data_IF_787228273153
#
_entry.id   IF_787228273153
#
_cell.length_a   1.000
_cell.length_b   1.000
_cell.length_c   1.000
_cell.angle_alpha   90.00
_cell.angle_beta   90.00
_cell.angle_gamma   90.00
#
_symmetry.space_group_name_H-M   'P 1'
#
loop_
_entity.id
_entity.type
_entity.pdbx_description
1 polymer ?
#
# COMPACT_ATOMS: atom_id res chain seq x y z
N UNK A 1 -21.88 5.74 6.62
CA UNK A 1 -22.45 4.25 6.26
C UNK A 1 -21.44 3.75 5.60
N UNK A 2 -20.24 4.48 5.09
CA UNK A 2 -19.39 3.90 4.26
C UNK A 2 -17.73 3.39 5.00
N UNK A 3 -17.85 3.56 6.03
CA UNK A 3 -16.29 3.48 6.89
C UNK A 3 -15.73 2.45 7.05
N UNK A 4 -16.93 1.38 7.03
CA UNK A 4 -16.29 0.01 7.19
C UNK A 4 -15.18 -0.34 6.16
N UNK A 5 -15.76 -0.06 4.94
CA UNK A 5 -14.69 -0.56 3.66
C UNK A 5 -13.32 0.17 3.82
N UNK A 6 -13.04 1.56 4.48
CA UNK A 6 -11.77 1.66 4.43
C UNK A 6 -10.82 1.15 6.15
N UNK A 7 -12.16 0.68 6.95
CA UNK A 7 -11.29 0.47 7.84
C UNK A 7 -11.07 -1.21 8.05
N UNK A 8 -11.58 -2.10 7.45
CA UNK A 8 -11.21 -3.34 6.81
C UNK A 8 -10.50 -3.64 5.73
N UNK A 9 -9.56 -4.17 5.65
CA UNK A 9 -8.94 -4.25 4.05
C UNK A 9 -9.00 -5.41 3.27
N UNK A 10 -10.12 -6.73 4.09
CA UNK A 10 -10.58 -7.82 3.06
C UNK A 10 -11.98 -6.93 2.64
N UNK A 11 -12.67 -6.25 3.57
CA UNK A 11 -13.63 -5.68 2.52
C UNK A 11 -13.21 -4.00 2.28
N UNK A 12 -11.86 -3.90 2.16
CA UNK A 12 -11.28 -3.27 0.98
C UNK A 12 -11.29 -3.54 -0.09
N UNK A 13 -10.33 -4.96 -0.21
CA UNK A 13 -9.94 -5.59 -1.02
C UNK A 13 -11.10 -6.26 -2.53
N UNK A 14 -12.37 -6.27 -1.60
CA UNK A 14 -13.34 -6.94 -2.36
C UNK A 14 -14.06 -5.91 -2.97
N UNK A 15 -14.12 -4.76 -2.51
CA UNK A 15 -14.92 -3.11 -2.90
C UNK A 15 -14.30 -3.17 -4.19
N UNK A 16 -13.10 -2.92 -4.05
CA UNK A 16 -11.67 -1.81 -4.91
C UNK A 16 -11.17 -2.83 -5.56
N UNK A 17 -11.63 -4.41 -5.88
CA UNK A 17 -10.87 -5.26 -6.42
C UNK A 17 -10.35 -5.39 -7.89
N UNK A 18 -11.27 -4.14 -8.43
CA UNK A 18 -10.82 -3.89 -9.88
C UNK A 18 -9.91 -2.85 -9.80
N UNK A 19 -9.29 -2.55 -8.97
CA UNK A 19 -8.35 -1.45 -8.52
C UNK A 19 -6.77 -1.73 -8.40
N UNK A 20 -7.13 -3.24 -7.56
CA UNK A 20 -5.83 -3.71 -6.83
C UNK A 20 -4.86 -4.11 -7.30
N UNK A 21 -4.46 -4.93 -9.12
CA UNK A 21 -3.60 -4.99 -9.56
C UNK A 21 -3.12 -6.15 -8.78
N UNK A 22 -3.34 -6.82 -7.85
CA UNK A 22 -2.53 -8.29 -7.23
C UNK A 22 -4.05 -8.78 -7.04
N UNK A 23 -3.45 -9.94 -6.75
CA UNK A 23 -4.55 -11.12 -5.93
C UNK A 23 -4.33 -10.78 -4.38
N UNK A 24 -5.51 -11.86 -4.03
CA UNK A 24 -5.26 -11.56 -2.54
C UNK A 24 -6.27 -13.03 -2.14
N UNK A 25 -6.39 -13.21 -0.93
CA UNK A 25 -6.60 -14.62 -0.37
C UNK A 25 -7.65 -13.99 1.28
N UNK A 26 -8.93 -14.80 0.87
CA UNK A 26 -9.40 -14.22 2.54
C UNK A 26 -8.86 -15.85 3.01
N UNK A 27 -8.47 -16.07 4.80
CA UNK A 27 -9.00 -17.03 5.35
C UNK A 27 -9.41 -17.23 5.88
N UNK A 28 -10.33 -16.43 6.19
CA UNK A 28 -11.53 -16.83 6.40
C UNK A 28 -12.66 -18.01 5.96
N UNK A 29 -11.89 -18.25 4.65
CA UNK A 29 -13.03 -18.66 3.33
C UNK A 29 -12.80 -19.33 2.68
N UNK A 30 -11.11 -19.34 3.02
CA UNK A 30 -10.43 -20.25 1.73
C UNK A 30 -9.70 -21.34 2.57
N UNK A 31 -9.17 -22.53 2.20
CA UNK A 31 -8.97 -23.61 3.30
C UNK A 31 -7.32 -24.04 2.86
N UNK A 32 -7.08 -25.02 3.11
CA UNK A 32 -5.71 -25.19 3.03
C UNK A 32 -5.18 -25.49 1.07
N UNK A 33 -6.28 -25.95 0.51
CA UNK A 33 -5.61 -26.30 -0.56
C UNK A 33 -6.02 -24.97 -1.86
N UNK A 34 -6.47 -24.13 -1.33
CA UNK A 34 -6.59 -22.45 -1.88
C UNK A 34 -5.83 -22.07 -1.19
N UNK A 35 -4.87 -22.18 -0.45
CA UNK A 35 -3.53 -21.56 0.36
C UNK A 35 -2.64 -22.04 -0.66
N UNK A 36 -2.43 -23.36 -0.69
CA UNK A 36 -1.25 -23.91 -1.40
C UNK A 36 -0.98 -23.21 -2.68
N UNK A 37 -2.22 -23.00 -3.00
CA UNK A 37 -2.29 -23.03 -4.77
C UNK A 37 -1.74 -21.51 -4.64
N UNK A 38 -2.18 -20.33 -3.80
CA UNK A 38 -1.72 -19.20 -4.08
C UNK A 38 -0.75 -19.02 -3.82
N UNK A 39 0.23 -20.00 -2.66
CA UNK A 39 1.09 -19.84 -2.34
C UNK A 39 2.71 -19.88 -3.92
N UNK A 40 2.11 -21.18 -4.22
CA UNK A 40 2.64 -21.95 -5.34
C UNK A 40 2.60 -20.73 -6.77
N UNK A 41 1.57 -19.94 -7.01
CA UNK A 41 1.77 -18.80 -7.68
C UNK A 41 2.03 -17.55 -7.36
N UNK A 42 2.10 -17.06 -6.34
CA UNK A 42 3.11 -16.10 -5.33
C UNK A 42 3.59 -16.32 -4.28
N UNK A 43 5.07 -16.88 -4.72
CA UNK A 43 6.14 -16.91 -3.64
C UNK A 43 6.11 -16.40 -2.50
N UNK A 44 5.81 -14.96 -2.71
CA UNK A 44 6.12 -14.22 -1.61
C UNK A 44 4.93 -13.16 -1.78
N UNK A 45 4.42 -13.10 -0.34
CA UNK A 45 2.89 -12.77 0.18
C UNK A 45 3.41 -11.41 1.29
N UNK A 46 2.03 -10.98 1.90
CA UNK A 46 2.06 -9.90 2.41
C UNK A 46 0.63 -10.65 3.25
N UNK A 47 1.08 -10.45 4.48
CA UNK A 47 0.18 -11.45 5.53
C UNK A 47 -0.41 -9.58 6.46
N UNK A 48 -1.85 -9.73 6.87
CA UNK A 48 -2.51 -8.73 7.29
C UNK A 48 -3.57 -8.94 7.92
N UNK A 49 -3.58 -8.19 9.28
CA UNK A 49 -4.63 -8.15 9.80
C UNK A 49 -5.50 -7.23 9.13
N UNK A 50 -6.97 -7.86 9.12
CA UNK A 50 -8.14 -6.97 8.81
C UNK A 50 -8.45 -5.47 8.80
N UNK A 51 -8.25 -4.82 10.53
CA UNK A 51 -8.34 -3.77 11.45
C UNK A 51 -7.52 -3.34 11.61
N UNK A 52 -6.11 -3.89 10.94
CA UNK A 52 -5.20 -2.82 11.73
C UNK A 52 -4.75 -1.44 11.18
N UNK A 53 -3.96 -0.60 11.65
CA UNK A 53 -3.71 0.45 11.23
C UNK A 53 -2.18 1.05 11.04
N UNK A 54 -1.43 1.90 10.30
CA UNK A 54 0.06 2.65 10.43
C UNK A 54 0.76 0.74 9.96
N UNK A 55 0.77 0.48 9.50
CA UNK A 55 1.46 -0.56 9.07
C UNK A 55 1.72 -1.93 9.97
N UNK A 56 1.13 -1.73 11.08
CA UNK A 56 1.10 -2.53 12.35
C UNK A 56 0.34 -3.81 11.87
N UNK A 57 0.39 -4.91 12.18
CA UNK A 57 0.49 -6.32 12.13
C UNK A 57 0.01 -7.08 10.56
N UNK A 58 1.14 -6.16 9.49
CA UNK A 58 1.67 -6.72 8.66
C UNK A 58 3.39 -7.68 8.60
N UNK A 59 3.06 -8.75 8.07
CA UNK A 59 4.00 -9.86 7.86
C UNK A 59 4.34 -10.11 6.81
N UNK A 60 5.87 -9.96 6.22
CA UNK A 60 6.55 -10.80 5.09
C UNK A 60 6.34 -12.02 4.78
N UNK A 61 5.75 -13.12 4.30
CA UNK A 61 6.26 -14.46 4.56
C UNK A 61 6.64 -14.94 2.72
N UNK A 62 7.73 -15.53 3.39
CA UNK A 62 8.23 -15.87 1.91
C UNK A 62 8.13 -17.49 1.83
N UNK A 63 7.58 -18.43 0.56
CA UNK A 63 7.06 -19.25 0.75
C UNK A 63 8.32 -20.49 0.30
N UNK A 64 9.82 -20.17 -0.21
CA UNK A 64 10.90 -20.64 -0.28
C UNK A 64 11.28 -21.66 0.92
N UNK A 65 11.45 -23.18 0.84
CA UNK A 65 11.47 -23.73 1.54
C UNK A 65 10.22 -24.65 2.80
N UNK A 66 8.55 -24.17 2.00
CA UNK A 66 7.76 -24.95 2.59
C UNK A 66 7.19 -25.96 1.50
N UNK A 67 7.25 -27.00 1.93
CA UNK A 67 6.46 -27.77 1.36
C UNK A 67 4.85 -27.86 1.11
N UNK A 68 4.69 -27.09 0.03
CA UNK A 68 3.47 -27.04 -0.34
C UNK A 68 2.28 -28.21 -1.03
N UNK A 69 3.10 -28.93 -0.96
CA UNK A 69 2.40 -30.08 -1.24
C UNK A 69 2.16 -31.61 0.01
N UNK A 70 3.15 -31.11 1.41
CA UNK A 70 2.28 -31.51 2.37
C UNK A 70 1.23 -30.69 3.60
N UNK A 71 0.27 -31.43 3.61
CA UNK A 71 -1.19 -30.46 3.55
C UNK A 71 -0.92 -30.31 5.22
N UNK A 72 -0.39 -31.05 5.69
CA UNK A 72 -0.18 -31.00 7.16
C UNK A 72 0.71 -29.79 7.43
N UNK A 73 1.42 -29.81 6.50
CA UNK A 73 2.55 -28.17 6.88
C UNK A 73 1.72 -27.64 6.06
N UNK A 74 1.06 -26.90 5.12
CA UNK A 74 0.19 -25.92 5.00
C UNK A 74 -0.94 -25.56 6.15
N UNK A 75 -1.90 -26.28 6.68
CA UNK A 75 -2.44 -26.28 7.70
C UNK A 75 -2.15 -25.93 8.75
N UNK A 76 -0.87 -26.50 9.24
CA UNK A 76 -0.43 -25.97 10.57
C UNK A 76 -0.01 -24.24 9.97
N UNK A 77 0.84 -24.06 8.99
CA UNK A 77 0.90 -22.51 8.52
C UNK A 77 -0.79 -21.93 8.32
N UNK A 78 -1.44 -22.04 7.80
CA UNK A 78 -2.93 -21.76 7.85
C UNK A 78 -3.57 -21.32 9.07
N UNK A 79 -3.39 -22.46 10.41
CA UNK A 79 -4.00 -22.20 11.41
C UNK A 79 -2.70 -21.46 12.42
N UNK A 80 -1.56 -21.39 11.83
CA UNK A 80 -0.60 -20.32 12.83
C UNK A 80 -0.98 -18.67 12.20
N UNK A 81 -1.57 -18.49 11.53
CA UNK A 81 -1.89 -17.60 10.84
C UNK A 81 -3.27 -16.80 11.02
N UNK A 82 -4.43 -18.05 10.97
CA UNK A 82 -5.48 -16.98 11.99
C UNK A 82 -5.58 -17.21 13.63
N UNK A 83 -4.91 -17.91 14.23
CA UNK A 83 -4.87 -17.38 15.24
C UNK A 83 -4.42 -16.44 15.88
N UNK A 84 -3.48 -16.18 14.47
CA UNK A 84 -2.44 -14.65 15.18
C UNK A 84 -3.42 -13.33 14.42
N UNK A 85 -4.67 -13.29 14.10
CA UNK A 85 -5.37 -12.64 13.26
C UNK A 85 -4.90 -12.29 11.98
N UNK A 86 -3.97 -12.99 11.23
CA UNK A 86 -3.05 -12.60 9.73
C UNK A 86 -4.59 -12.91 8.89
N UNK A 87 -5.38 -11.90 8.73
CA UNK A 87 -6.52 -13.18 7.66
C UNK A 87 -6.75 -12.71 6.44
N UNK A 88 -6.04 -11.73 5.65
CA UNK A 88 -5.47 -11.02 4.88
C UNK A 88 -4.62 -11.32 4.10
N UNK A 89 -4.35 -12.72 3.08
CA UNK A 89 -3.31 -12.71 2.21
C UNK A 89 -2.42 -12.38 0.89
N UNK A 90 -2.03 -11.26 0.72
CA UNK A 90 -1.88 -10.13 -0.55
C UNK A 90 -0.53 -10.92 -1.09
N UNK A 91 -0.60 -11.00 -2.40
CA UNK A 91 0.49 -11.35 -3.88
C UNK A 91 1.61 -10.14 -3.06
N UNK A 92 2.29 -10.09 -3.38
CA UNK A 92 3.87 -9.03 -3.37
C UNK A 92 3.99 -7.91 -4.78
N UNK A 93 3.57 -6.65 -4.70
CA UNK A 93 3.76 -6.13 -5.72
C UNK A 93 4.60 -5.64 -6.28
N UNK A 94 5.21 -6.07 -7.67
CA UNK A 94 6.48 -5.23 -7.88
C UNK A 94 6.47 -4.14 -8.48
N UNK A 95 7.36 -3.22 -7.35
CA UNK A 95 7.44 -2.30 -7.64
C UNK A 95 8.50 -1.58 -9.07
N UNK A 96 7.71 -0.54 -9.56
CA UNK A 96 8.37 0.52 -10.82
C UNK A 96 9.50 0.35 -9.87
N UNK A 97 10.63 0.21 -11.43
CA UNK A 97 11.84 0.29 -11.40
C UNK A 97 12.68 1.72 -10.35
N UNK A 98 12.01 3.04 -10.65
CA UNK A 98 12.03 4.88 -10.87
C UNK A 98 11.95 4.48 -9.07
N UNK A 99 10.80 3.91 -9.05
CA UNK A 99 9.95 4.04 -7.01
C UNK A 99 11.06 3.53 -6.54
N UNK A 100 11.54 2.00 -6.85
CA UNK A 100 12.50 1.25 -6.52
C UNK A 100 14.19 1.79 -6.12
N UNK A 101 14.01 2.97 -6.72
CA UNK A 101 15.60 3.61 -6.92
C UNK A 101 15.82 4.67 -5.57
N UNK A 102 14.38 5.02 -5.07
CA UNK A 102 13.91 5.55 -4.21
C UNK A 102 14.66 4.94 -2.30
N UNK A 103 13.96 3.65 -2.49
CA UNK A 103 13.87 2.50 -1.10
C UNK A 103 13.42 1.79 -1.76
N UNK A 104 14.45 0.21 -1.66
CA UNK A 104 14.09 -0.97 -2.64
C UNK A 104 13.47 -1.78 -1.94
N UNK A 105 13.60 -1.65 -0.21
CA UNK A 105 12.81 -2.73 0.43
C UNK A 105 11.81 -2.68 1.20
N UNK A 106 11.10 -1.61 0.44
CA UNK A 106 9.32 -0.76 0.24
C UNK A 106 8.56 -0.98 -0.48
N UNK A 107 7.70 -1.30 -0.73
CA UNK A 107 6.86 -0.74 -1.85
C UNK A 107 6.53 0.83 -1.48
N UNK A 108 7.06 1.58 -2.03
CA UNK A 108 7.09 3.24 -2.11
C UNK A 108 5.63 3.89 -2.43
N UNK A 109 4.59 4.29 -1.56
CA UNK A 109 3.51 4.24 -2.16
C UNK A 109 3.38 6.03 -2.55
N UNK A 110 2.32 6.43 -3.48
CA UNK A 110 1.69 7.71 -3.16
C UNK A 110 0.53 7.51 -1.98
N UNK A 111 0.76 8.71 -1.31
CA UNK A 111 -0.69 9.10 -0.60
C UNK A 111 -1.01 10.05 -1.29
N UNK A 112 -2.32 10.01 -1.93
CA UNK A 112 -2.93 11.32 -2.19
C UNK A 112 -4.31 11.40 -1.86
N UNK A 113 -4.49 12.44 -1.32
CA UNK A 113 -5.62 13.34 -0.52
C UNK A 113 -6.53 13.47 -1.47
N UNK A 114 -8.11 12.73 -1.84
CA UNK A 114 -9.06 13.35 -2.17
C UNK A 114 -10.53 14.40 -1.38
N UNK A 115 -10.27 15.02 -1.94
CA UNK A 115 -12.30 15.24 -1.36
C UNK A 115 -13.08 15.71 -2.50
N UNK A 116 -14.11 14.30 -2.36
CA UNK A 116 -15.68 14.76 -3.15
C UNK A 116 -16.41 16.06 -2.76
N UNK A 117 -16.83 16.96 -3.48
CA UNK A 117 -17.50 18.02 -3.42
C UNK A 117 -19.06 17.36 -2.76
N UNK A 118 -19.88 18.69 -2.77
CA UNK A 118 -21.64 18.19 -2.72
C UNK A 118 -22.02 18.09 -3.92
N UNK A 119 -21.06 18.22 -5.20
CA UNK A 119 -21.89 18.23 -6.79
C UNK A 119 -21.22 17.23 -7.34
N UNK A 120 -20.15 16.15 -6.15
CA UNK A 120 -19.86 15.06 -6.91
C UNK A 120 -18.70 14.63 -7.53
N UNK A 121 -18.15 16.22 -7.52
CA UNK A 121 -16.40 16.25 -8.34
C UNK A 121 -15.54 15.58 -7.25
N UNK A 122 -14.60 15.27 -7.98
CA UNK A 122 -13.29 14.81 -6.76
C UNK A 122 -12.34 15.86 -7.12
N UNK A 123 -11.82 16.49 -6.28
CA UNK A 123 -10.98 17.20 -6.09
C UNK A 123 -9.34 16.53 -5.47
N UNK A 124 -8.04 16.57 -5.71
CA UNK A 124 -7.21 16.82 -4.75
C UNK A 124 -6.46 17.12 -4.52
N UNK A 125 -6.31 17.33 -3.30
CA UNK A 125 -5.85 18.23 -1.98
C UNK A 125 -4.32 18.37 -1.71
N UNK A 126 -3.94 17.45 -2.17
CA UNK A 126 -2.23 17.10 -1.54
C UNK A 126 -1.90 15.75 -2.32
N UNK A 127 -0.54 15.41 -2.45
CA UNK A 127 0.45 14.43 -2.72
C UNK A 127 1.65 13.88 -2.39
N UNK A 128 1.77 12.70 -2.35
CA UNK A 128 3.46 12.79 -1.03
C UNK A 128 3.77 11.17 -1.77
N UNK A 129 4.70 11.49 -1.86
CA UNK A 129 5.24 9.70 -2.31
C UNK A 129 6.50 10.01 -0.71
N UNK A 130 5.53 8.00 -0.09
CA UNK A 130 6.41 7.98 1.28
C UNK A 130 7.08 6.43 0.53
N UNK A 131 8.42 6.74 1.33
CA UNK A 131 9.29 5.54 1.65
C UNK A 131 9.74 5.14 2.52
N UNK A 132 9.92 3.40 2.99
CA UNK A 132 10.44 3.01 4.13
C UNK A 132 12.00 3.32 4.36
N UNK A 133 12.38 3.11 5.48
CA UNK A 133 14.25 3.29 5.95
C UNK A 133 14.50 2.08 6.80
N UNK A 134 16.01 1.68 6.53
CA UNK A 134 16.47 1.22 7.63
C UNK A 134 16.05 -0.25 7.54
N UNK A 135 15.80 -0.68 6.08
CA UNK A 135 15.63 -2.01 6.15
C UNK A 135 14.00 -2.96 5.81
N UNK A 136 13.18 -1.63 6.39
CA UNK A 136 11.75 -1.84 6.39
C UNK A 136 11.36 -2.37 5.56
N UNK A 137 10.16 -3.05 5.25
CA UNK A 137 9.65 -3.23 3.91
C UNK A 137 7.92 -2.60 4.03
N UNK A 138 7.68 -1.80 5.23
CA UNK A 138 6.47 -0.54 5.37
C UNK A 138 7.16 0.84 5.00
N UNK A 139 6.96 1.21 4.00
CA UNK A 139 7.04 2.69 4.18
C UNK A 139 6.16 3.81 4.75
N UNK A 140 5.38 3.19 6.02
CA UNK A 140 4.98 4.10 6.72
C UNK A 140 5.98 5.01 7.72
N UNK A 141 5.59 6.63 7.71
CA UNK A 141 6.07 7.80 8.60
C UNK A 141 6.12 7.78 9.62
N UNK A 142 5.25 7.27 10.56
CA UNK A 142 5.07 6.83 12.22
C UNK A 142 6.24 6.19 12.39
N UNK A 143 6.66 4.91 11.26
CA UNK A 143 7.33 3.86 11.87
C UNK A 143 9.01 4.51 11.25
N UNK A 144 8.78 5.52 10.73
CA UNK A 144 10.36 5.98 10.55
C UNK A 144 10.44 6.39 9.15
N UNK A 145 9.37 6.53 8.21
CA UNK A 145 9.87 6.23 6.66
C UNK A 145 10.03 8.11 6.60
N UNK A 146 9.95 8.14 5.14
CA UNK A 146 10.21 9.70 4.71
C UNK A 146 8.92 10.09 4.06
N UNK A 147 8.10 11.40 3.64
CA UNK A 147 7.46 11.73 3.09
C UNK A 147 8.07 12.84 2.62
N UNK A 148 7.25 12.99 1.19
CA UNK A 148 8.18 14.12 0.05
C UNK A 148 6.94 14.95 -1.08
N UNK A 149 6.72 15.59 -0.53
CA UNK A 149 5.86 16.73 -1.16
C UNK A 149 5.57 16.38 -2.91
N UNK A 150 4.55 15.74 -3.48
CA UNK A 150 4.83 15.92 -4.68
C UNK A 150 3.96 17.17 -5.95
N UNK A 151 4.55 17.94 -6.26
CA UNK A 151 3.84 19.48 -7.28
C UNK A 151 2.65 18.87 -8.69
N UNK A 152 1.84 19.43 -8.60
CA UNK A 152 0.84 18.73 -9.36
C UNK A 152 1.31 18.51 -10.82
N UNK A 153 2.24 18.69 -11.00
CA UNK A 153 3.08 18.19 -12.84
C UNK A 153 3.59 16.81 -12.44
N UNK A 154 3.27 16.18 -10.81
CA UNK A 154 4.15 15.26 -10.75
C UNK A 154 5.90 14.78 -10.19
N UNK A 155 6.00 16.29 -10.08
CA UNK A 155 7.68 16.46 -10.04
C UNK A 155 7.78 16.80 -8.07
N UNK A 156 8.47 16.02 -7.37
CA UNK A 156 9.21 16.57 -5.73
C UNK A 156 9.91 17.53 -6.86
N UNK A 157 10.12 19.11 -5.69
CA UNK A 157 10.59 20.29 -5.40
C UNK A 157 11.06 20.68 -4.61
N UNK A 158 11.09 19.62 -3.16
CA UNK A 158 11.36 20.08 -2.03
C UNK A 158 12.00 18.69 -1.28
N UNK A 159 12.76 18.97 0.19
CA UNK A 159 12.97 17.84 0.94
C UNK A 159 11.94 16.89 1.60
N UNK A 160 12.18 15.53 1.24
CA UNK A 160 11.43 14.74 2.36
C UNK A 160 11.50 15.21 3.60
N UNK A 161 10.40 14.82 4.64
CA UNK A 161 10.28 15.06 5.90
C UNK A 161 10.26 13.51 6.51
N UNK A 162 11.04 13.44 7.68
CA UNK A 162 10.52 13.05 8.96
C UNK A 162 9.32 13.41 9.21
N UNK A 163 8.62 12.35 9.58
CA UNK A 163 7.28 12.85 10.34
C UNK A 163 8.14 12.53 11.96
N UNK A 164 8.48 11.47 12.59
CA UNK A 164 9.03 10.89 13.49
C UNK A 164 10.52 11.72 14.34
N UNK A 165 11.13 12.85 13.35
CA UNK A 165 12.11 13.53 14.20
C UNK A 165 12.12 14.86 13.32
N UNK A 166 11.22 15.64 12.54
CA UNK A 166 11.40 16.77 11.74
C UNK A 166 11.98 16.87 11.24
N UNK A 167 12.95 16.27 10.61
CA UNK A 167 14.47 16.26 9.97
C UNK A 167 13.98 16.24 8.27
N UNK A 168 14.84 17.44 7.37
CA UNK A 168 14.88 16.96 5.86
C UNK A 168 15.42 16.47 5.65
N UNK A 169 15.80 16.05 4.32
CA UNK A 169 16.62 15.19 3.75
C UNK A 169 16.22 15.32 1.86
N UNK A 170 17.43 16.04 1.23
CA UNK A 170 17.45 16.46 -0.04
C UNK A 170 17.10 15.17 -0.82
N UNK A 171 18.16 14.07 -0.14
CA UNK A 171 18.35 12.61 -0.78
C UNK A 171 17.85 11.35 0.35
N UNK A 172 17.32 10.73 -0.44
CA UNK A 172 17.32 9.08 0.64
C UNK A 172 18.50 8.99 1.24
N UNK A 173 18.44 9.13 2.84
CA UNK A 173 19.27 8.57 3.66
C UNK A 173 20.20 7.53 3.41
N UNK A 174 19.48 6.03 2.96
CA UNK A 174 20.19 4.81 2.80
C UNK A 174 19.98 4.64 1.41
N UNK A 175 20.04 5.06 0.59
CA UNK A 175 20.00 5.11 -0.90
C UNK A 175 20.74 6.33 -1.95
N UNK A 176 21.10 7.53 -1.19
CA UNK A 176 21.43 8.22 -1.99
C UNK A 176 21.39 9.05 -3.39
N UNK A 177 19.64 8.21 -3.35
CA UNK A 177 18.95 8.60 -4.51
C UNK A 177 18.05 10.23 -4.16
N UNK A 178 18.37 11.34 -5.24
CA UNK A 178 17.97 12.81 -4.81
C UNK A 178 16.47 12.76 -4.78
N UNK A 179 15.62 13.41 -3.91
CA UNK A 179 13.92 13.58 -4.02
C UNK A 179 13.90 14.81 -4.84
N UNK A 180 14.76 15.91 -4.94
CA UNK A 180 14.45 17.20 -5.46
C UNK A 180 14.66 17.06 -6.94
N UNK A 181 13.68 17.22 -7.62
CA UNK A 181 13.76 17.10 -9.26
C UNK A 181 13.33 15.21 -9.19
N UNK A 182 13.03 14.61 -8.44
CA UNK A 182 12.33 13.64 -9.05
C UNK A 182 10.90 13.19 -9.22
N UNK A 183 10.99 12.74 -10.81
CA UNK A 183 9.04 12.96 -11.12
C UNK A 183 8.75 11.37 -11.12
N UNK A 184 7.47 11.00 -10.45
CA UNK A 184 7.13 10.06 -10.00
C UNK A 184 6.40 9.34 -11.47
N UNK A 185 6.83 8.33 -11.95
CA UNK A 185 6.54 7.36 -13.10
C UNK A 185 4.79 7.07 -13.05
N UNK A 186 4.04 7.88 -13.71
CA UNK A 186 2.24 7.16 -14.21
C UNK A 186 1.72 8.14 -12.88
N UNK A 187 1.89 9.59 -12.66
CA UNK A 187 1.58 10.13 -11.89
C UNK A 187 0.41 10.56 -12.04
N UNK A 188 -0.39 11.05 -13.38
CA UNK A 188 -1.05 11.44 -14.21
C UNK A 188 -2.32 10.05 -13.75
N UNK A 189 -1.98 8.83 -14.23
CA UNK A 189 -2.69 8.08 -14.10
C UNK A 189 -3.41 7.44 -12.72
N UNK A 190 -1.88 7.64 -11.77
CA UNK A 190 -2.35 7.67 -10.26
C UNK A 190 -3.40 8.64 -9.58
N UNK A 191 -3.14 9.47 -9.71
CA UNK A 191 -4.82 10.89 -9.17
C UNK A 191 -6.00 10.23 -10.40
N UNK A 192 -5.72 9.75 -11.65
CA UNK A 192 -7.13 9.50 -12.36
C UNK A 192 -7.72 7.92 -11.94
N UNK A 193 -6.57 7.33 -11.30
CA UNK A 193 -7.33 5.88 -10.30
C UNK A 193 -7.98 6.25 -8.61
N UNK A 194 -7.62 7.26 -8.23
CA UNK A 194 -7.49 7.60 -6.87
C UNK A 194 -8.84 8.78 -7.34
N UNK A 195 -9.49 9.41 -8.53
CA UNK A 195 -10.50 10.14 -8.65
C UNK A 195 -11.79 9.15 -9.38
N UNK A 196 -11.09 7.89 -9.61
CA UNK A 196 -12.25 6.77 -10.14
C UNK A 196 -12.50 6.37 -8.58
N UNK A 197 -11.86 5.23 -7.92
CA UNK A 197 -11.74 4.67 -6.82
C UNK A 197 -12.76 5.59 -5.86
N UNK A 198 -12.78 7.08 -5.87
CA UNK A 198 -13.51 8.11 -4.96
C UNK A 198 -15.23 7.97 -5.02
N UNK A 199 -15.16 7.74 -6.63
CA UNK A 199 -16.63 7.34 -6.77
C UNK A 199 -17.47 6.17 -6.25
N UNK A 200 -16.33 5.38 -5.88
CA UNK A 200 -16.96 3.63 -5.93
C UNK A 200 -17.85 3.79 -4.27
N UNK A 201 -17.38 4.72 -3.38
CA UNK A 201 -17.98 4.63 -2.22
C UNK A 201 -18.01 6.15 -1.92
N UNK A 202 -19.15 7.04 -2.70
CA UNK A 202 -19.44 8.32 -2.51
C UNK A 202 -19.53 8.74 -1.21
N UNK A 203 -20.32 8.55 -0.17
CA UNK A 203 -20.36 9.21 1.16
C UNK A 203 -19.02 9.29 1.95
N UNK A 204 -18.25 8.46 1.52
CA UNK A 204 -16.95 8.86 2.25
C UNK A 204 -15.98 10.20 1.07
N UNK A 205 -16.18 11.01 1.69
CA UNK A 205 -16.15 12.27 0.64
C UNK A 205 -14.53 12.60 1.41
N UNK A 206 -13.72 12.37 2.25
CA UNK A 206 -12.51 12.54 2.20
C UNK A 206 -11.55 11.38 2.37
N UNK A 207 -10.71 11.11 1.48
CA UNK A 207 -9.99 9.83 1.81
C UNK A 207 -8.51 10.30 1.25
N UNK A 208 -7.71 8.99 1.97
CA UNK A 208 -6.14 9.50 1.30
C UNK A 208 -5.59 7.50 0.92
N UNK A 209 -5.16 8.08 -0.20
CA UNK A 209 -5.39 6.72 -1.27
C UNK A 209 -3.93 6.27 -1.13
N UNK A 210 -3.60 5.05 -0.69
CA UNK A 210 -2.04 4.55 -0.59
C UNK A 210 -2.23 4.11 -2.17
N UNK A 211 -1.23 4.09 -2.84
CA UNK A 211 -1.08 3.87 -4.44
C UNK A 211 0.38 3.36 -4.66
N UNK A 212 0.13 2.12 -5.19
CA UNK A 212 1.85 1.68 -5.80
C UNK A 212 1.89 1.93 -7.10
N UNK A 213 3.10 2.46 -7.41
CA UNK A 213 3.94 2.31 -8.86
C UNK A 213 3.79 1.06 -9.09
N UNK A 214 3.55 0.09 -9.66
CA UNK A 214 4.06 -1.04 -11.12
C UNK A 214 4.50 -0.66 -11.82
N UNK A 215 5.29 -1.43 -12.56
CA UNK A 215 6.13 -1.31 -13.87
C UNK A 215 5.28 -1.01 -15.38
N UNK A 216 3.48 -1.89 -14.94
CA UNK A 216 2.79 -1.31 -16.06
C UNK A 216 1.61 -0.36 -15.59
N UNK A 217 1.72 0.25 -14.23
CA UNK A 217 0.71 1.43 -13.89
C UNK A 217 0.64 1.28 -12.35
N UNK A 218 -0.11 2.35 -12.48
CA UNK A 218 -0.43 2.59 -10.46
C UNK A 218 -1.61 1.51 -10.33
N UNK A 219 -1.45 0.98 -8.49
CA UNK A 219 -2.29 0.38 -8.64
C UNK A 219 -3.00 0.67 -6.70
N UNK A 220 -4.16 0.47 -6.30
CA UNK A 220 -4.40 0.87 -5.48
C UNK A 220 -3.88 0.08 -4.23
N UNK A 221 -3.17 0.38 -3.00
CA UNK A 221 -3.12 -0.43 -1.95
C UNK A 221 -3.63 -0.39 -0.89
N UNK A 222 -4.62 0.83 -0.36
CA UNK A 222 -5.29 0.95 0.60
C UNK A 222 -5.85 2.81 0.62
N UNK A 223 -6.88 2.61 1.31
CA UNK A 223 -7.58 3.83 1.30
C UNK A 223 -7.91 4.00 3.25
N UNK A 224 -7.85 5.09 3.19
CA UNK A 224 -7.83 6.03 4.58
C UNK A 224 -9.27 6.90 5.08
N UNK A 225 -9.66 6.75 5.84
CA UNK A 225 -10.70 7.67 6.10
C UNK A 225 -10.82 8.64 6.70
N UNK A 226 -9.69 8.65 7.24
CA UNK A 226 -9.27 10.49 7.97
C UNK A 226 -7.52 10.35 7.64
N UNK A 227 -7.25 10.27 6.89
CA UNK A 227 -5.92 10.55 6.26
C UNK A 227 -5.18 12.03 7.25
N UNK A 228 -3.99 12.43 7.80
CA UNK A 228 -3.16 13.07 8.25
C UNK A 228 -2.61 13.58 7.32
N UNK A 229 -2.88 15.07 7.19
CA UNK A 229 -2.42 16.45 6.63
C UNK A 229 -0.51 16.47 7.16
N UNK A 230 0.09 15.99 7.97
CA UNK A 230 1.11 16.68 8.38
C UNK A 230 2.08 16.12 7.34
N UNK A 231 2.71 17.26 6.72
CA UNK A 231 3.56 17.40 5.54
C UNK A 231 3.78 18.61 5.30
#
# INVERSE_FOLDING_TARGET
>A
EDRPYFENKLLFCRTFAPYLGRSFLDLNEAGEDALADFLRHHPVVFLKEPESFGGLGVKRFDSAGTDLNDREAVKRLRENWVQNGLLLVEEALQQHPEMSALYPYSLNTLRVCTLTDDKGAVHVLCSFVRTGRHGSFVDNTTSGGLNALICDDGVIRRPAMSDKTGMYFDMHPDTCTPFINFRVPYFDEAIALCKKAAKVRPNMRYVGWDVGITPTGPVLVEGNNLPAYDG
#
